data_IF_680093866687
#
_entry.id   IF_680093866687
#
_cell.length_a   1.000
_cell.length_b   1.000
_cell.length_c   1.000
_cell.angle_alpha   90.00
_cell.angle_beta   90.00
_cell.angle_gamma   90.00
#
_symmetry.space_group_name_H-M   'P 1'
#
loop_
_entity.id
_entity.type
_entity.pdbx_description
1 polymer ?
#
# COMPACT_ATOMS: atom_id res chain seq x y z
N UNK A 1 -4.95 -21.78 28.10
CA UNK A 1 -3.31 -21.65 27.96
C UNK A 1 -3.59 -20.17 28.69
N UNK A 2 -2.79 -20.29 29.79
CA UNK A 2 -2.99 -18.31 30.10
C UNK A 2 -1.26 -18.20 29.87
N UNK A 3 -1.40 -17.23 28.89
CA UNK A 3 -0.37 -16.63 28.21
C UNK A 3 0.15 -15.90 28.94
N UNK A 4 0.07 -14.99 29.76
CA UNK A 4 -0.08 -13.91 30.54
C UNK A 4 0.97 -14.63 32.02
N UNK A 5 0.40 -15.74 32.20
CA UNK A 5 1.11 -16.91 33.43
C UNK A 5 2.29 -17.56 32.50
N UNK A 6 2.37 -17.99 31.46
CA UNK A 6 3.27 -18.03 30.92
C UNK A 6 4.13 -17.16 30.64
N UNK A 7 4.17 -16.00 29.74
CA UNK A 7 5.58 -15.19 29.76
C UNK A 7 5.75 -14.48 31.17
N UNK A 8 4.86 -14.38 32.42
CA UNK A 8 5.47 -14.13 33.39
C UNK A 8 6.66 -15.19 34.30
N UNK A 9 6.35 -16.65 33.79
CA UNK A 9 7.33 -17.08 34.34
C UNK A 9 8.62 -17.23 33.34
N UNK A 10 9.00 -16.82 31.98
CA UNK A 10 10.06 -16.45 31.33
C UNK A 10 10.62 -15.13 31.20
N UNK A 11 9.46 -14.02 32.19
CA UNK A 11 10.23 -12.95 32.17
C UNK A 11 11.43 -12.63 32.84
N UNK A 12 12.11 -12.85 32.41
CA UNK A 12 13.64 -12.88 32.88
C UNK A 12 14.28 -13.70 33.26
N UNK A 13 14.10 -15.12 31.95
CA UNK A 13 15.23 -15.69 31.91
C UNK A 13 15.69 -15.62 30.59
N UNK A 14 17.06 -15.62 30.72
CA UNK A 14 17.99 -15.37 29.71
C UNK A 14 18.52 -17.03 29.15
N UNK A 15 19.05 -16.94 27.73
CA UNK A 15 19.79 -18.59 26.93
C UNK A 15 20.93 -17.60 27.38
N UNK A 16 21.65 -18.85 27.99
CA UNK A 16 23.10 -19.05 28.07
C UNK A 16 23.75 -18.89 26.62
N UNK A 17 24.45 -17.60 26.26
CA UNK A 17 24.91 -17.72 24.96
C UNK A 17 26.86 -18.52 25.02
N UNK A 18 27.05 -18.62 25.70
CA UNK A 18 28.83 -18.70 26.18
C UNK A 18 29.61 -20.03 24.86
N UNK A 19 28.71 -20.86 24.57
CA UNK A 19 29.22 -21.59 23.22
C UNK A 19 28.37 -21.37 22.13
N UNK A 20 28.51 -20.17 21.86
CA UNK A 20 27.83 -19.67 20.42
C UNK A 20 29.14 -18.87 20.00
N UNK A 21 29.85 -19.53 18.91
CA UNK A 21 30.76 -18.18 18.18
C UNK A 21 29.91 -17.98 17.37
N UNK A 22 30.27 -16.16 17.16
CA UNK A 22 29.67 -15.58 16.21
C UNK A 22 31.07 -14.48 15.76
N UNK A 23 31.74 -15.08 15.39
CA UNK A 23 33.12 -14.56 14.62
C UNK A 23 32.73 -13.90 12.97
N UNK A 24 31.93 -13.65 12.63
CA UNK A 24 30.74 -12.82 11.91
C UNK A 24 31.14 -11.24 12.31
N UNK A 25 31.50 -10.36 10.95
CA UNK A 25 32.51 -9.05 11.89
C UNK A 25 30.93 -8.02 11.99
N UNK A 26 31.46 -7.55 13.30
CA UNK A 26 30.53 -6.29 14.23
C UNK A 26 31.39 -5.18 13.77
N UNK A 27 32.45 -4.97 12.84
CA UNK A 27 33.05 -3.92 12.69
C UNK A 27 32.49 -2.16 13.00
N UNK A 28 32.94 -1.51 14.12
CA UNK A 28 32.48 -0.12 14.79
C UNK A 28 33.59 0.57 13.43
N UNK A 29 33.34 1.24 12.53
CA UNK A 29 33.84 2.40 12.25
C UNK A 29 34.65 3.76 13.31
N UNK A 30 35.19 4.08 13.04
CA UNK A 30 35.66 5.64 13.31
C UNK A 30 35.01 6.60 13.38
N UNK A 31 35.28 7.65 14.83
CA UNK A 31 34.40 8.98 14.86
C UNK A 31 34.62 10.03 13.64
N UNK A 32 33.61 10.48 13.57
CA UNK A 32 34.07 11.27 12.53
C UNK A 32 34.11 12.96 12.89
N UNK A 33 35.72 13.16 13.10
CA UNK A 33 35.97 14.49 13.44
C UNK A 33 36.33 15.51 12.37
N UNK A 34 36.04 17.10 12.17
CA UNK A 34 36.18 17.55 11.68
C UNK A 34 36.46 17.30 9.98
N UNK A 35 34.92 17.99 9.26
CA UNK A 35 35.19 17.81 7.40
C UNK A 35 32.89 17.32 7.26
N UNK A 36 32.52 17.70 8.34
CA UNK A 36 31.09 17.42 8.23
C UNK A 36 30.43 18.57 8.06
N UNK A 37 30.74 19.66 7.15
CA UNK A 37 29.93 20.27 6.33
C UNK A 37 29.49 19.41 5.23
N UNK A 38 27.99 19.75 5.09
CA UNK A 38 27.14 18.93 4.00
C UNK A 38 28.13 19.19 2.22
N UNK A 39 28.83 19.80 2.22
CA UNK A 39 29.48 19.42 0.51
C UNK A 39 31.11 19.16 0.50
N UNK A 40 31.51 18.73 1.89
CA UNK A 40 33.19 18.39 1.57
C UNK A 40 33.18 17.11 0.74
N UNK A 41 33.40 16.75 -0.72
CA UNK A 41 33.75 15.83 -1.48
C UNK A 41 35.07 14.79 -0.99
N UNK A 42 35.04 14.43 -0.25
CA UNK A 42 36.10 13.31 0.48
C UNK A 42 36.44 11.94 -0.66
N UNK A 43 37.59 12.29 -1.32
CA UNK A 43 37.85 11.24 -1.91
C UNK A 43 39.56 10.58 -1.27
N UNK A 44 39.34 9.44 -1.02
CA UNK A 44 40.73 8.68 -0.23
C UNK A 44 41.48 8.34 -1.72
N UNK A 45 42.78 9.17 -1.58
CA UNK A 45 44.08 8.69 -2.45
C UNK A 45 44.34 7.77 -2.03
N UNK A 46 44.90 7.18 -2.98
CA UNK A 46 45.46 5.17 -3.29
C UNK A 46 46.30 4.88 -2.00
N UNK A 47 47.10 6.05 -1.55
CA UNK A 47 47.95 5.62 -0.13
C UNK A 47 47.64 5.49 0.94
N UNK A 48 46.07 5.57 1.16
CA UNK A 48 45.59 5.68 2.15
C UNK A 48 44.82 4.27 2.90
N UNK A 49 45.89 3.67 4.11
CA UNK A 49 45.55 2.57 4.81
C UNK A 49 44.50 1.95 4.87
N UNK A 50 43.31 3.07 5.10
CA UNK A 50 41.86 2.33 5.80
C UNK A 50 40.69 2.17 4.36
N UNK A 51 39.95 0.58 4.19
CA UNK A 51 39.44 0.79 3.79
C UNK A 51 38.11 2.06 3.33
N UNK A 52 37.99 2.63 2.24
CA UNK A 52 36.88 3.28 1.44
C UNK A 52 36.04 3.15 2.20
N UNK A 53 34.91 4.14 2.21
CA UNK A 53 33.63 3.89 2.92
C UNK A 53 32.82 3.84 1.29
N UNK A 54 31.16 3.26 1.40
CA UNK A 54 30.87 3.62 0.28
C UNK A 54 30.40 4.80 -0.44
N UNK A 55 30.47 6.00 -0.14
CA UNK A 55 30.20 7.40 -0.34
C UNK A 55 31.64 7.76 -1.09
N UNK A 56 32.47 7.80 -0.46
CA UNK A 56 33.74 7.80 -0.96
C UNK A 56 34.81 7.23 -2.11
N UNK A 57 33.78 5.96 -1.90
CA UNK A 57 33.74 4.60 -3.23
C UNK A 57 33.04 5.71 -4.36
N UNK A 58 31.67 5.68 -4.11
CA UNK A 58 31.28 6.35 -5.12
C UNK A 58 31.77 7.29 -5.78
N UNK A 59 32.16 8.41 -5.08
CA UNK A 59 32.90 9.66 -5.33
C UNK A 59 34.47 9.39 -6.21
N UNK A 60 35.02 8.51 -5.75
CA UNK A 60 35.61 7.91 -6.71
C UNK A 60 35.46 6.80 -7.98
N UNK A 61 34.44 6.45 -8.22
CA UNK A 61 33.97 5.47 -9.25
C UNK A 61 33.32 6.86 -10.22
N UNK A 62 32.88 7.47 -9.93
CA UNK A 62 32.48 8.55 -10.76
C UNK A 62 33.47 9.64 -11.46
N UNK A 63 34.48 10.11 -10.69
CA UNK A 63 35.48 10.42 -11.18
C UNK A 63 36.13 9.69 -12.22
N UNK A 64 36.82 7.74 -11.83
CA UNK A 64 37.23 7.37 -12.47
C UNK A 64 35.95 6.95 -13.99
N UNK A 65 35.20 6.90 -14.22
CA UNK A 65 34.17 7.21 -15.04
C UNK A 65 34.24 8.45 -16.07
N UNK A 66 34.34 9.55 -15.84
CA UNK A 66 34.09 10.71 -15.94
C UNK A 66 36.00 10.84 -16.75
N UNK A 67 36.75 10.53 -16.12
CA UNK A 67 38.01 9.96 -16.54
C UNK A 67 38.40 8.97 -18.03
N UNK A 68 37.59 8.07 -17.57
CA UNK A 68 37.74 7.15 -18.69
C UNK A 68 36.88 7.44 -20.07
N UNK A 69 35.95 8.51 -19.67
CA UNK A 69 35.03 8.48 -20.82
C UNK A 69 35.95 9.97 -21.42
N UNK A 70 36.60 10.82 -20.72
CA UNK A 70 37.89 11.49 -21.15
C UNK A 70 38.80 11.07 -22.05
N UNK A 71 39.42 10.09 -21.62
CA UNK A 71 40.39 9.20 -22.28
C UNK A 71 39.65 8.42 -23.59
N UNK A 72 38.79 8.08 -23.76
CA UNK A 72 38.36 7.26 -25.46
C UNK A 72 37.73 8.64 -26.46
N UNK A 73 37.18 9.95 -25.45
CA UNK A 73 37.32 10.76 -26.51
C UNK A 73 38.81 11.20 -27.01
N UNK A 74 39.95 11.48 -26.48
CA UNK A 74 40.89 11.85 -26.34
C UNK A 74 41.54 10.54 -27.65
N UNK A 75 41.42 9.40 -27.61
CA UNK A 75 41.70 8.29 -28.11
C UNK A 75 41.06 7.42 -29.21
N UNK A 76 39.96 8.58 -29.65
CA UNK A 76 39.04 8.05 -30.76
C UNK A 76 40.26 7.57 -32.08
N UNK A 77 41.23 8.24 -32.25
CA UNK A 77 42.21 8.33 -33.01
C UNK A 77 43.10 6.41 -33.25
N UNK A 78 42.75 5.69 -32.32
CA UNK A 78 43.64 4.89 -32.00
C UNK A 78 42.62 3.60 -31.64
N UNK A 79 42.01 2.18 -33.12
CA UNK A 79 41.19 1.40 -32.55
C UNK A 79 41.85 0.25 -32.10
N UNK A 80 41.21 0.29 -30.47
CA UNK A 80 40.81 -1.43 -30.33
C UNK A 80 40.00 -1.36 -29.07
N UNK A 81 39.28 -0.61 -28.69
CA UNK A 81 38.82 -1.03 -27.50
C UNK A 81 37.70 -1.41 -27.40
N UNK A 82 37.31 -2.55 -26.41
CA UNK A 82 36.09 -3.62 -26.14
C UNK A 82 35.30 -2.58 -25.51
N UNK A 83 35.24 -1.63 -25.17
CA UNK A 83 34.84 -0.62 -24.20
C UNK A 83 33.68 0.38 -24.87
N UNK A 84 32.86 0.81 -25.19
CA UNK A 84 31.88 1.69 -26.24
C UNK A 84 31.55 2.65 -25.37
N UNK A 85 31.93 4.02 -26.08
CA UNK A 85 31.56 5.39 -25.64
C UNK A 85 29.70 5.35 -24.76
N UNK A 86 28.80 4.83 -25.67
CA UNK A 86 27.72 4.85 -25.02
C UNK A 86 27.35 3.68 -23.80
N UNK A 87 28.46 2.09 -23.91
CA UNK A 87 28.40 1.86 -22.68
C UNK A 87 28.87 2.79 -21.57
N UNK A 88 29.68 3.76 -21.37
CA UNK A 88 30.14 4.01 -20.56
C UNK A 88 29.22 4.98 -19.67
N UNK A 89 28.55 6.02 -21.24
CA UNK A 89 27.33 7.54 -20.97
C UNK A 89 26.20 6.33 -19.96
N UNK A 90 25.77 5.36 -20.49
CA UNK A 90 24.69 4.10 -19.51
C UNK A 90 25.06 3.95 -18.53
N UNK A 91 26.19 3.79 -17.97
CA UNK A 91 27.15 3.17 -16.19
C UNK A 91 27.08 4.76 -15.52
N UNK A 92 27.12 6.23 -16.35
CA UNK A 92 27.32 7.44 -15.93
C UNK A 92 25.79 7.60 -15.27
N UNK A 93 25.18 7.32 -15.89
CA UNK A 93 23.79 7.49 -15.77
C UNK A 93 23.00 6.94 -14.52
N UNK A 94 23.29 5.55 -14.80
CA UNK A 94 22.91 4.48 -13.75
C UNK A 94 23.44 5.34 -12.60
N UNK A 95 24.85 5.41 -12.35
CA UNK A 95 25.48 5.94 -11.05
C UNK A 95 25.32 7.20 -10.60
N UNK A 96 24.45 8.17 -11.54
CA UNK A 96 23.63 9.46 -10.92
C UNK A 96 22.55 9.10 -9.97
N UNK A 97 21.88 7.94 -11.09
CA UNK A 97 20.19 7.69 -10.79
C UNK A 97 20.19 6.82 -9.33
N UNK A 98 21.44 5.79 -9.19
CA UNK A 98 21.30 5.40 -7.68
C UNK A 98 21.67 6.35 -6.45
N UNK A 99 22.57 7.48 -6.79
CA UNK A 99 22.80 8.32 -5.93
C UNK A 99 21.80 9.23 -5.52
N UNK A 100 20.61 9.65 -6.44
CA UNK A 100 19.68 10.36 -6.59
C UNK A 100 18.67 9.76 -5.68
N UNK A 101 18.58 7.97 -5.92
CA UNK A 101 17.95 7.22 -4.93
C UNK A 101 18.28 7.10 -3.84
N UNK A 102 19.58 7.08 -3.69
CA UNK A 102 19.78 7.23 -2.12
C UNK A 102 19.27 8.61 -1.31
N UNK A 103 19.46 10.14 -2.20
CA UNK A 103 19.40 11.05 -1.46
C UNK A 103 17.30 11.02 -1.11
N UNK A 104 16.95 10.30 -1.79
CA UNK A 104 15.47 10.72 -2.23
C UNK A 104 14.65 9.74 -1.07
N UNK A 105 15.79 8.70 -0.63
CA UNK A 105 15.01 8.18 0.51
C UNK A 105 14.24 6.59 -0.22
N UNK A 106 14.39 6.67 -1.52
CA UNK A 106 14.08 5.65 -2.05
C UNK A 106 14.68 4.27 -2.32
N UNK A 107 14.86 3.61 -1.30
CA UNK A 107 15.79 2.20 -1.79
C UNK A 107 15.02 1.29 -2.98
N UNK A 108 15.41 1.12 -3.91
CA UNK A 108 15.32 0.16 -4.74
C UNK A 108 16.27 -1.17 -4.57
N UNK A 109 15.92 -1.80 -3.67
CA UNK A 109 16.90 -3.66 -3.19
C UNK A 109 16.44 -4.12 -4.74
N UNK A 110 17.36 -4.45 -5.24
CA UNK A 110 18.08 -5.28 -6.25
C UNK A 110 18.36 -6.76 -5.10
N UNK A 111 17.25 -7.56 -5.59
CA UNK A 111 17.15 -8.90 -4.93
C UNK A 111 18.16 -9.65 -4.39
N UNK A 112 18.83 -10.40 -3.56
CA UNK A 112 18.31 -11.74 -2.71
C UNK A 112 18.12 -11.93 -1.38
N UNK A 113 17.35 -12.78 -0.79
CA UNK A 113 17.14 -13.62 0.58
C UNK A 113 16.80 -12.35 1.79
N UNK A 114 15.92 -12.92 2.88
CA UNK A 114 15.78 -12.52 3.99
C UNK A 114 14.70 -12.01 4.66
N UNK A 115 13.50 -12.29 4.74
CA UNK A 115 12.37 -11.79 5.52
C UNK A 115 12.67 -10.34 6.46
N UNK A 116 11.64 -9.72 6.19
CA UNK A 116 11.37 -8.33 6.16
C UNK A 116 10.45 -8.18 7.67
N UNK A 117 11.17 -8.58 8.54
CA UNK A 117 11.05 -7.54 10.24
C UNK A 117 11.91 -6.30 10.38
N UNK A 118 11.29 -5.29 9.68
CA UNK A 118 11.78 -4.04 10.57
C UNK A 118 11.07 -2.75 10.10
N UNK A 119 9.54 -2.56 10.76
CA UNK A 119 9.18 -0.97 11.14
C UNK A 119 9.89 0.02 10.08
N UNK A 120 9.28 0.26 9.44
CA UNK A 120 8.76 1.35 8.54
C UNK A 120 8.05 2.04 9.48
N UNK A 121 8.09 3.15 9.86
CA UNK A 121 7.16 4.59 10.35
C UNK A 121 6.24 4.65 9.63
N UNK A 122 5.52 3.13 9.41
CA UNK A 122 4.67 3.12 8.71
C UNK A 122 3.03 3.78 8.87
N UNK A 123 2.67 3.70 7.91
CA UNK A 123 0.51 4.72 8.32
C UNK A 123 0.04 3.47 8.79
N UNK A 124 0.68 2.09 8.80
CA UNK A 124 0.29 0.98 9.73
C UNK A 124 0.53 1.33 11.22
N UNK A 125 1.53 2.15 11.64
CA UNK A 125 1.55 2.17 13.26
C UNK A 125 0.82 3.38 13.78
N UNK A 126 0.68 4.35 12.80
CA UNK A 126 0.01 5.64 13.01
C UNK A 126 -1.70 4.84 13.40
N UNK A 127 -2.27 3.94 12.22
CA UNK A 127 -3.66 3.17 12.34
C UNK A 127 -3.04 2.27 13.53
N UNK A 128 -2.17 1.55 13.66
CA UNK A 128 -2.55 0.29 14.98
C UNK A 128 -2.69 1.61 15.92
N UNK A 129 -1.86 3.02 16.05
CA UNK A 129 -1.90 3.63 17.28
C UNK A 129 -3.05 4.39 17.12
N UNK A 130 -4.38 4.80 16.26
CA UNK A 130 -5.43 5.34 16.47
C UNK A 130 -6.16 3.55 16.44
N UNK A 131 -6.26 2.76 15.96
CA UNK A 131 -7.21 1.18 16.62
C UNK A 131 -7.15 1.61 18.09
N UNK A 132 -5.67 0.98 18.59
CA UNK A 132 -5.34 1.04 19.50
C UNK A 132 -6.53 2.15 20.84
N UNK A 133 -6.23 3.42 20.92
CA UNK A 133 -6.69 4.83 20.76
C UNK A 133 -8.80 4.12 20.98
N UNK A 134 -9.03 3.94 19.71
CA UNK A 134 -10.25 3.09 19.55
C UNK A 134 -11.16 2.48 20.54
N UNK A 135 -10.22 1.44 20.48
CA UNK A 135 -10.85 -0.15 21.34
C UNK A 135 -10.50 0.38 23.07
N UNK A 136 -9.74 1.18 23.27
CA UNK A 136 -9.93 1.65 25.26
C UNK A 136 -11.17 2.65 24.81
N UNK A 137 -11.29 3.61 23.80
CA UNK A 137 -12.36 3.84 23.63
C UNK A 137 -13.80 3.30 23.88
N UNK A 138 -13.84 2.60 23.10
CA UNK A 138 -15.09 1.29 22.62
C UNK A 138 -15.33 0.38 24.21
N UNK A 139 -13.86 0.65 24.97
CA UNK A 139 -14.28 -0.44 25.90
C UNK A 139 -14.25 0.25 26.95
N UNK A 140 -14.57 1.50 27.06
CA UNK A 140 -14.74 2.78 28.60
C UNK A 140 -16.00 3.30 27.77
N UNK A 141 -16.64 3.39 26.71
CA UNK A 141 -17.90 3.92 26.27
C UNK A 141 -18.75 2.59 26.14
N UNK A 142 -18.08 0.86 26.29
CA UNK A 142 -19.27 0.22 25.27
C UNK A 142 -19.54 0.34 24.20
N UNK A 143 -20.46 -0.71 23.89
CA UNK A 143 -20.99 -0.96 22.54
C UNK A 143 -22.30 -0.09 21.93
N UNK A 144 -21.99 0.68 20.79
CA UNK A 144 -23.15 1.75 20.65
C UNK A 144 -24.11 1.11 20.53
N UNK A 145 -25.37 0.86 20.97
CA UNK A 145 -26.50 0.55 21.07
C UNK A 145 -27.61 1.30 20.34
N UNK A 146 -28.09 1.59 19.30
CA UNK A 146 -29.07 2.52 19.09
C UNK A 146 -30.52 2.75 19.97
N UNK A 147 -30.87 1.76 21.00
CA UNK A 147 -31.41 2.02 21.90
C UNK A 147 -30.91 2.79 23.01
N UNK A 148 -29.64 3.00 23.09
CA UNK A 148 -29.01 3.77 24.12
C UNK A 148 -29.19 5.29 24.37
N UNK A 149 -29.85 6.02 24.83
CA UNK A 149 -29.68 7.12 24.78
C UNK A 149 -27.94 8.10 24.84
N UNK A 150 -27.73 8.94 23.80
CA UNK A 150 -26.80 9.85 23.90
C UNK A 150 -25.95 9.96 25.30
N UNK A 151 -24.83 9.54 25.74
CA UNK A 151 -23.84 10.24 27.15
C UNK A 151 -24.33 11.06 27.49
N UNK A 152 -24.02 12.41 26.36
CA UNK A 152 -24.03 13.78 26.64
C UNK A 152 -25.66 13.81 27.58
N UNK A 153 -26.80 13.40 26.82
CA UNK A 153 -27.78 13.49 27.40
C UNK A 153 -28.39 12.92 28.90
N UNK A 154 -27.94 11.72 28.96
CA UNK A 154 -27.63 11.06 30.15
C UNK A 154 -26.98 11.86 31.03
N UNK A 155 -25.77 12.28 30.84
CA UNK A 155 -25.15 13.13 32.18
C UNK A 155 -25.62 14.25 32.66
N UNK A 156 -26.90 15.08 31.64
CA UNK A 156 -27.27 16.21 31.36
C UNK A 156 -28.56 15.59 32.50
N UNK A 157 -29.03 14.34 32.67
CA UNK A 157 -30.28 14.03 33.42
C UNK A 157 -29.48 13.77 34.62
N UNK A 158 -28.86 13.08 34.55
CA UNK A 158 -27.95 12.87 35.87
C UNK A 158 -27.52 13.98 36.76
N UNK A 159 -26.87 15.07 36.00
CA UNK A 159 -27.12 16.55 36.38
C UNK A 159 -27.99 16.91 37.15
N UNK A 160 -29.15 17.18 35.81
CA UNK A 160 -30.52 17.59 36.59
C UNK A 160 -31.02 16.88 38.05
N UNK A 161 -30.89 15.42 37.96
CA UNK A 161 -31.51 14.89 39.06
C UNK A 161 -30.14 15.26 40.47
N UNK A 162 -29.20 15.60 40.28
CA UNK A 162 -28.13 15.91 40.87
C UNK A 162 -28.42 17.51 41.38
N UNK A 163 -28.77 18.27 40.96
CA UNK A 163 -29.42 20.12 41.12
C UNK A 163 -30.91 19.38 41.90
N UNK A 164 -31.45 18.46 41.70
CA UNK A 164 -32.78 18.45 42.27
C UNK A 164 -32.96 17.82 43.86
N UNK A 165 -31.39 17.30 44.20
CA UNK A 165 -31.24 16.38 45.50
C UNK A 165 -30.32 17.96 46.55
N UNK A 166 -30.70 19.48 45.48
CA UNK A 166 -30.68 20.39 46.66
C UNK A 166 -32.59 20.96 47.11
N UNK A 167 -32.84 20.83 48.21
CA UNK A 167 -34.71 21.04 48.06
C UNK A 167 -34.33 22.64 48.00
N UNK A 168 -33.65 23.46 48.83
CA UNK A 168 -33.79 24.84 48.78
C UNK A 168 -33.63 25.40 47.40
N UNK A 169 -33.15 24.74 45.99
CA UNK A 169 -32.69 25.41 45.12
C UNK A 169 -34.09 25.31 43.96
N UNK A 170 -34.81 23.88 44.72
CA UNK A 170 -35.97 23.55 44.10
C UNK A 170 -37.49 24.24 44.30
N UNK A 171 -37.41 24.97 45.90
CA UNK A 171 -38.33 25.48 45.84
C UNK A 171 -38.54 27.09 45.10
N UNK A 172 -37.06 27.33 44.95
CA UNK A 172 -36.78 28.77 44.46
C UNK A 172 -37.29 28.62 42.82
N UNK A 173 -37.02 27.34 42.08
CA UNK A 173 -37.53 27.26 40.68
C UNK A 173 -38.86 26.82 40.70
N UNK A 174 -39.52 26.35 41.30
CA UNK A 174 -40.99 25.89 41.22
C UNK A 174 -41.35 27.19 41.53
N UNK A 175 -41.33 28.34 42.84
CA UNK A 175 -41.83 29.80 42.71
C UNK A 175 -41.57 30.39 41.20
N UNK A 176 -40.46 30.46 40.91
CA UNK A 176 -40.35 31.02 39.66
C UNK A 176 -40.75 30.76 38.53
N UNK A 177 -40.94 29.25 38.52
CA UNK A 177 -41.60 28.36 37.27
C UNK A 177 -42.99 28.88 36.79
N UNK A 178 -43.74 28.70 38.36
CA UNK A 178 -45.26 28.64 38.53
C UNK A 178 -45.55 30.60 38.05
N UNK A 179 -44.39 31.47 38.18
CA UNK A 179 -44.44 32.91 38.20
C UNK A 179 -44.63 32.77 36.19
N UNK A 180 -43.52 32.05 35.79
CA UNK A 180 -43.32 31.79 34.25
C UNK A 180 -44.50 31.02 33.63
N UNK A 181 -45.02 30.04 34.12
CA UNK A 181 -46.33 29.64 33.80
C UNK A 181 -47.48 30.60 33.59
N UNK A 182 -47.93 31.14 34.64
CA UNK A 182 -48.87 32.43 34.68
C UNK A 182 -48.51 33.30 33.56
N UNK A 183 -47.20 33.76 33.39
CA UNK A 183 -46.90 34.63 32.38
C UNK A 183 -47.35 34.16 31.08
N UNK A 184 -47.05 32.97 30.85
CA UNK A 184 -47.12 32.24 29.33
C UNK A 184 -48.72 32.04 29.36
N UNK A 185 -49.66 31.77 30.02
CA UNK A 185 -51.28 31.47 29.48
C UNK A 185 -51.61 33.00 29.59
N UNK A 186 -51.00 34.48 30.10
CA UNK A 186 -51.20 35.53 29.66
C UNK A 186 -50.85 35.92 28.32
N UNK A 187 -49.54 34.99 28.08
CA UNK A 187 -49.59 35.12 26.54
C UNK A 187 -50.19 34.10 25.61
N UNK A 188 -50.40 33.10 26.00
CA UNK A 188 -51.37 32.50 25.01
C UNK A 188 -52.81 33.23 24.49
N UNK A 189 -53.74 33.31 26.01
CA UNK A 189 -54.58 34.51 25.51
C UNK A 189 -54.83 35.70 24.65
N UNK A 190 -53.54 36.02 24.60
CA UNK A 190 -53.40 36.95 24.25
C UNK A 190 -52.90 36.81 22.41
N UNK A 191 -51.99 35.68 22.53
CA UNK A 191 -51.55 35.00 20.96
C UNK A 191 -52.98 34.52 20.09
N UNK A 192 -54.05 33.63 21.27
CA UNK A 192 -55.19 32.83 20.37
C UNK A 192 -56.08 33.98 19.89
N UNK A 193 -56.20 35.17 20.60
CA UNK A 193 -56.97 36.45 19.64
C UNK A 193 -56.35 37.13 18.19
N UNK A 194 -54.92 36.00 17.74
CA UNK A 194 -54.25 37.23 16.74
C UNK A 194 -53.14 36.13 15.62
N UNK A 195 -53.63 35.18 16.04
CA UNK A 195 -53.25 34.04 14.88
C UNK A 195 -54.15 33.05 14.41
N UNK A 196 -53.54 32.71 13.23
CA UNK A 196 -54.09 32.10 12.01
C UNK A 196 -53.64 30.89 12.40
N UNK A 197 -54.88 30.10 13.08
CA UNK A 197 -54.14 28.09 13.16
C UNK A 197 -54.21 27.33 12.10
N UNK A 198 -54.62 27.88 10.67
CA UNK A 198 -53.68 27.03 9.45
C UNK A 198 -52.52 27.65 9.14
N UNK A 199 -51.94 28.23 9.86
CA UNK A 199 -50.57 28.71 9.64
C UNK A 199 -49.59 28.16 10.98
N UNK A 200 -50.16 27.76 12.08
CA UNK A 200 -49.59 26.82 12.87
C UNK A 200 -49.42 25.48 12.52
N UNK A 201 -50.64 25.50 12.08
CA UNK A 201 -50.52 23.88 11.61
C UNK A 201 -49.69 23.35 10.63
N UNK A 202 -49.30 24.16 9.89
CA UNK A 202 -48.55 24.20 8.56
C UNK A 202 -47.12 24.26 8.91
N UNK A 203 -46.76 25.13 9.97
CA UNK A 203 -45.47 25.11 10.55
C UNK A 203 -45.27 23.79 11.38
N UNK A 204 -46.03 22.81 12.06
CA UNK A 204 -46.11 22.21 12.94
C UNK A 204 -45.56 21.34 11.82
N UNK A 205 -46.47 20.68 10.78
CA UNK A 205 -45.99 19.90 9.71
C UNK A 205 -44.70 20.38 9.21
N UNK A 206 -44.14 21.40 8.84
CA UNK A 206 -43.06 21.40 8.24
C UNK A 206 -41.57 21.47 9.53
N UNK A 207 -41.98 21.46 10.70
CA UNK A 207 -40.95 21.56 11.62
C UNK A 207 -40.69 19.38 12.31
N UNK A 208 -42.30 18.97 11.71
CA UNK A 208 -41.67 17.06 11.65
C UNK A 208 -41.09 16.97 10.34
N UNK A 209 -41.32 17.44 9.22
CA UNK A 209 -40.81 16.96 8.07
C UNK A 209 -39.38 17.12 8.18
N UNK A 210 -39.02 18.66 8.62
CA UNK A 210 -37.59 18.94 8.97
C UNK A 210 -36.90 17.87 9.91
N UNK A 211 -37.32 17.77 11.06
CA UNK A 211 -37.17 16.52 12.41
C UNK A 211 -36.53 15.34 11.66
N UNK A 212 -37.52 15.09 11.00
CA UNK A 212 -37.09 13.26 10.19
C UNK A 212 -36.28 13.34 9.34
N UNK A 213 -35.84 14.20 9.01
CA UNK A 213 -34.97 14.98 7.51
C UNK A 213 -33.47 15.15 8.09
N UNK A 214 -33.73 15.74 9.69
CA UNK A 214 -31.98 15.98 10.00
C UNK A 214 -31.61 14.83 10.62
N UNK A 215 -31.83 13.75 11.22
CA UNK A 215 -30.82 12.71 11.29
C UNK A 215 -30.35 12.04 9.77
N UNK A 216 -31.02 11.94 8.63
CA UNK A 216 -30.41 11.74 7.21
C UNK A 216 -29.06 13.11 6.71
N UNK A 217 -29.91 14.16 6.64
CA UNK A 217 -28.91 15.36 6.55
C UNK A 217 -27.81 15.01 7.22
N UNK A 218 -28.05 15.17 8.63
CA UNK A 218 -26.98 14.94 9.60
C UNK A 218 -25.61 13.83 8.99
N UNK A 219 -26.32 12.36 8.59
CA UNK A 219 -25.65 11.19 7.90
C UNK A 219 -24.86 11.07 6.66
N UNK A 220 -25.95 12.67 5.57
CA UNK A 220 -25.02 12.34 4.28
C UNK A 220 -23.75 12.64 4.05
N UNK A 221 -23.18 13.82 4.88
CA UNK A 221 -21.66 13.82 4.35
C UNK A 221 -20.92 12.52 4.71
N UNK A 222 -21.24 11.62 6.01
CA UNK A 222 -20.21 10.97 6.22
C UNK A 222 -20.58 9.43 5.36
N UNK A 223 -21.87 9.11 4.79
CA UNK A 223 -22.17 8.23 3.73
C UNK A 223 -21.20 8.68 2.56
N UNK A 224 -21.42 9.89 1.61
CA UNK A 224 -20.41 10.65 0.56
C UNK A 224 -18.96 10.17 0.52
N UNK A 225 -18.60 10.83 1.97
CA UNK A 225 -17.04 10.11 2.27
C UNK A 225 -16.59 8.67 2.26
N UNK A 226 -17.51 8.18 2.73
CA UNK A 226 -18.02 6.68 2.20
C UNK A 226 -17.70 5.84 1.22
N UNK A 227 -18.84 6.45 0.04
CA UNK A 227 -19.47 6.42 -1.03
C UNK A 227 -17.67 7.03 -1.75
N UNK A 228 -17.01 7.76 -1.63
CA UNK A 228 -15.91 8.27 -2.21
C UNK A 228 -14.84 7.86 -1.49
N UNK A 229 -14.47 6.89 -0.63
CA UNK A 229 -13.76 5.74 -0.41
C UNK A 229 -13.84 4.52 -1.45
N UNK A 230 -14.83 4.04 -1.30
CA UNK A 230 -15.28 2.87 -2.02
C UNK A 230 -15.46 3.27 -3.39
N UNK A 231 -15.47 4.30 -4.15
CA UNK A 231 -15.47 4.90 -5.67
C UNK A 231 -14.19 4.60 -6.30
N UNK A 232 -13.01 4.53 -5.58
CA UNK A 232 -11.19 4.26 -6.28
C UNK A 232 -11.67 2.35 -6.18
N UNK A 233 -12.34 1.83 -4.90
CA UNK A 233 -12.21 0.27 -4.92
C UNK A 233 -13.03 -0.14 -5.92
N UNK A 234 -14.26 1.01 -6.13
CA UNK A 234 -15.37 0.47 -7.56
C UNK A 234 -14.00 0.56 -8.85
N UNK A 235 -13.56 1.76 -9.27
CA UNK A 235 -12.70 1.72 -10.32
C UNK A 235 -11.81 0.81 -10.43
N UNK A 236 -11.03 0.58 -9.34
CA UNK A 236 -10.16 -0.65 -9.15
C UNK A 236 -11.08 -1.97 -9.67
N UNK A 237 -11.97 -2.46 -9.48
CA UNK A 237 -12.46 -3.59 -9.97
C UNK A 237 -13.19 -3.40 -11.26
N UNK A 238 -13.26 -2.45 -11.91
CA UNK A 238 -13.40 -2.00 -13.42
C UNK A 238 -12.56 -2.61 -14.03
N UNK A 239 -11.16 -1.75 -13.92
CA UNK A 239 -9.96 -2.05 -14.58
C UNK A 239 -9.87 -3.88 -14.28
N UNK A 240 -10.03 -4.16 -13.31
CA UNK A 240 -9.68 -6.03 -13.40
C UNK A 240 -10.84 -6.57 -13.98
N UNK A 241 -11.91 -6.14 -13.87
CA UNK A 241 -12.92 -6.77 -14.92
C UNK A 241 -12.32 -6.59 -16.39
N UNK A 242 -11.91 -5.42 -16.98
CA UNK A 242 -11.28 -5.03 -18.49
C UNK A 242 -10.05 -5.48 -18.67
N UNK A 243 -9.38 -5.94 -17.74
CA UNK A 243 -7.96 -6.77 -17.94
C UNK A 243 -8.50 -8.03 -18.21
N UNK A 244 -9.07 -8.68 -17.37
CA UNK A 244 -9.66 -10.26 -17.51
C UNK A 244 -9.98 -10.58 -18.55
N UNK A 245 -11.54 -9.79 -19.17
CA UNK A 245 -11.40 -10.15 -20.49
C UNK A 245 -10.67 -9.73 -21.48
N UNK A 246 -9.79 -9.02 -21.56
CA UNK A 246 -8.46 -8.76 -22.16
C UNK A 246 -7.70 -10.32 -21.86
N UNK A 247 -7.51 -10.42 -20.89
CA UNK A 247 -6.51 -11.93 -20.66
C UNK A 247 -7.27 -12.94 -21.04
N UNK A 248 -9.00 -13.20 -21.04
CA UNK A 248 -9.42 -14.35 -21.71
C UNK A 248 -9.60 -14.31 -23.43
N UNK A 249 -9.49 -12.93 -23.71
CA UNK A 249 -9.24 -13.10 -25.55
C UNK A 249 -7.76 -13.23 -25.53
N UNK A 250 -6.56 -12.60 -24.74
CA UNK A 250 -5.35 -13.51 -25.49
C UNK A 250 -5.05 -15.00 -25.30
N UNK A 251 -5.70 -15.67 -24.20
CA UNK A 251 -5.90 -17.25 -23.38
C UNK A 251 -6.62 -17.63 -25.31
N UNK A 252 -7.80 -17.09 -25.40
CA UNK A 252 -8.57 -17.82 -26.88
C UNK A 252 -7.92 -17.96 -27.88
N UNK A 253 -6.85 -16.96 -28.24
CA UNK A 253 -5.87 -16.70 -29.29
C UNK A 253 -4.79 -17.44 -29.16
N UNK A 254 -4.26 -17.40 -28.14
CA UNK A 254 -3.24 -19.12 -28.16
C UNK A 254 -3.89 -20.59 -28.08
N UNK A 255 -5.01 -20.57 -27.28
CA UNK A 255 -5.98 -21.67 -27.97
C UNK A 255 -6.14 -22.06 -29.52
N UNK A 256 -6.47 -20.93 -29.98
CA UNK A 256 -6.31 -21.14 -31.72
C UNK A 256 -5.17 -21.25 -32.21
N UNK A 257 -4.00 -20.68 -32.16
CA UNK A 257 -3.12 -20.74 -32.30
C UNK A 257 -2.65 -22.49 -32.00
N UNK A 258 -2.36 -23.10 -30.92
CA UNK A 258 -1.96 -24.28 -30.60
C UNK A 258 -2.56 -25.55 -31.07
N UNK A 259 -4.14 -25.36 -31.72
CA UNK A 259 -4.88 -25.96 -32.58
C UNK A 259 -4.70 -25.41 -34.01
N UNK A 260 -4.31 -24.70 -34.26
CA UNK A 260 -3.53 -24.48 -36.07
C UNK A 260 -2.36 -25.13 -35.99
N UNK A 261 -1.12 -25.52 -34.55
CA UNK A 261 0.00 -25.86 -35.05
C UNK A 261 -0.15 -27.13 -34.72
N UNK A 262 -1.19 -27.55 -33.89
CA UNK A 262 -1.72 -29.32 -34.02
C UNK A 262 -2.07 -29.77 -35.54
N UNK A 263 -2.55 -28.99 -36.79
CA UNK A 263 -3.22 -29.47 -37.57
C UNK A 263 -2.14 -29.38 -38.75
N UNK A 264 -0.93 -28.01 -38.47
CA UNK A 264 0.13 -28.46 -39.41
C UNK A 264 1.19 -29.38 -38.94
N UNK A 265 0.93 -29.65 -37.74
CA UNK A 265 1.56 -30.96 -37.30
C UNK A 265 1.10 -32.25 -37.77
N UNK A 266 0.28 -32.46 -38.05
CA UNK A 266 -0.54 -33.51 -37.97
C UNK A 266 -0.51 -33.99 -39.61
N UNK A 267 -0.47 -32.58 -40.55
CA UNK A 267 -0.26 -32.46 -42.05
C UNK A 267 1.00 -32.39 -42.80
N UNK A 268 2.06 -32.59 -41.34
CA UNK A 268 3.54 -32.72 -41.90
C UNK A 268 4.01 -34.02 -41.20
N UNK A 269 3.09 -34.52 -40.41
CA UNK A 269 3.53 -36.23 -40.07
C UNK A 269 2.92 -37.29 -41.20
N UNK A 270 1.88 -36.59 -42.12
CA UNK A 270 1.19 -37.23 -43.04
C UNK A 270 1.88 -37.05 -44.11
N UNK A 271 2.46 -35.97 -45.03
CA UNK A 271 3.65 -35.65 -45.49
C UNK A 271 4.72 -36.54 -45.68
N UNK A 272 5.16 -36.57 -44.38
CA UNK A 272 6.49 -36.97 -43.97
C UNK A 272 6.17 -38.81 -44.50
N UNK A 273 4.81 -39.28 -43.78
CA UNK A 273 5.10 -40.96 -44.11
C UNK A 273 4.69 -40.99 -45.65
N UNK A 274 4.05 -40.39 -46.37
CA UNK A 274 4.14 -40.08 -47.64
C UNK A 274 4.98 -40.24 -48.49
N UNK A 275 5.92 -39.23 -48.24
CA UNK A 275 7.19 -38.90 -48.97
C UNK A 275 8.46 -40.50 -48.25
N UNK A 276 8.67 -40.73 -47.10
CA UNK A 276 8.81 -42.36 -46.68
C UNK A 276 8.31 -42.88 -47.75
N UNK A 277 6.98 -43.35 -48.01
CA UNK A 277 6.89 -44.43 -48.39
C UNK A 277 7.20 -44.46 -50.19
N UNK A 278 6.77 -43.36 -50.61
CA UNK A 278 7.56 -42.76 -51.84
C UNK A 278 8.93 -43.45 -52.10
N UNK A 279 9.59 -42.60 -51.03
CA UNK A 279 11.39 -43.17 -51.17
C UNK A 279 11.47 -44.82 -50.69
N UNK A 280 10.73 -45.23 -49.94
CA UNK A 280 11.05 -46.48 -49.80
C UNK A 280 10.50 -47.17 -51.08
N UNK A 281 9.31 -46.82 -52.07
CA UNK A 281 8.82 -47.19 -53.35
C UNK A 281 10.28 -47.30 -54.22
N UNK A 282 10.84 -46.33 -54.05
CA UNK A 282 11.92 -46.11 -55.24
C UNK A 282 12.96 -46.51 -54.96
N UNK A 283 13.46 -47.42 -53.57
CA UNK A 283 14.33 -48.08 -53.15
C UNK A 283 14.44 -49.43 -53.55
N UNK A 284 13.33 -50.00 -53.45
CA UNK A 284 12.58 -51.36 -53.75
C UNK A 284 12.55 -51.46 -55.14
N UNK A 285 12.33 -50.26 -56.27
CA UNK A 285 12.32 -50.15 -57.74
C UNK A 285 13.76 -50.47 -57.67
N UNK A 286 14.88 -49.47 -57.38
CA UNK A 286 16.33 -49.52 -57.71
C UNK A 286 16.60 -51.29 -57.22
N UNK A 287 16.40 -51.64 -56.40
CA UNK A 287 17.13 -52.67 -55.97
C UNK A 287 16.54 -54.46 -56.67
N UNK A 288 15.30 -53.82 -57.07
CA UNK A 288 14.86 -55.11 -58.09
C UNK A 288 15.59 -54.79 -59.94
N UNK A 289 16.05 -53.35 -60.32
CA UNK A 289 16.81 -53.28 -61.19
C UNK A 289 18.22 -53.75 -61.06
N UNK A 290 18.62 -53.53 -59.74
CA UNK A 290 19.97 -54.29 -59.31
C UNK A 290 20.38 -55.70 -59.77
N UNK A 291 19.20 -56.68 -59.18
CA UNK A 291 19.05 -57.65 -59.52
C UNK A 291 18.83 -58.22 -60.52
N UNK A 292 17.86 -57.73 -61.52
CA UNK A 292 17.84 -57.67 -62.81
C UNK A 292 19.53 -57.56 -63.42
N UNK A 293 20.49 -56.81 -63.11
CA UNK A 293 21.85 -56.54 -63.99
C UNK A 293 22.42 -57.52 -63.05
N UNK A 294 22.46 -58.04 -61.82
CA UNK A 294 23.02 -59.58 -61.23
C UNK A 294 22.88 -61.06 -61.47
N UNK A 295 22.05 -61.04 -62.77
CA UNK A 295 21.37 -61.97 -62.89
C UNK A 295 21.27 -62.23 -64.80
N UNK A 296 22.11 -61.40 -65.01
CA UNK A 296 22.87 -61.28 -66.19
C UNK A 296 24.38 -61.81 -66.66
#
# INVERSE_FOLDING_TARGET
MDIDAARKRFKDRTLNTRNIDFSDSIAKRRGKSYGSSMYVLEVVGKEYGEPETTDQKYNRIAIEIDELAQQLQEDSAKSNSTVNESSIAALADELKAVKVSKVSGGVRTSKENEAPTKTSTSPDGKLLSLEQRLRRIETLVGEADPCRQPIADFMEDVRFRLDVLNPSYIEGMETKLNSIISKLDQVDDKRQKSVDGEMETKVNDLLELMSKWDVVCAAMPSNLKKLQGLHRLHEQAQHFSERLSQLVGVRDQIEKAIAADRMAMCELQVKAKEDISALLGQVTNLEERLKKIEKK
#
